data_IF_245957731734
#
_entry.id   IF_245957731734
#
_cell.length_a   1.000
_cell.length_b   1.000
_cell.length_c   1.000
_cell.angle_alpha   90.00
_cell.angle_beta   90.00
_cell.angle_gamma   90.00
#
_symmetry.space_group_name_H-M   'P 1'
#
loop_
_entity.id
_entity.type
_entity.pdbx_description
1 polymer ?
#
# COMPACT_ATOMS: atom_id res chain seq x y z
N UNK A 1 -21.66 -10.30 7.30
CA UNK A 1 -20.40 -10.12 7.70
C UNK A 1 -19.19 -10.18 6.52
N UNK A 2 -18.57 -9.18 6.28
CA UNK A 2 -17.92 -8.89 5.33
C UNK A 2 -16.98 -8.03 5.29
N UNK A 3 -17.22 -6.99 5.81
CA UNK A 3 -16.66 -5.62 5.62
C UNK A 3 -15.12 -5.26 6.58
N UNK A 4 -15.91 -6.30 7.37
CA UNK A 4 -14.16 -6.55 8.14
C UNK A 4 -12.71 -7.36 7.68
N UNK A 5 -13.10 -7.80 6.97
CA UNK A 5 -12.53 -8.97 6.10
C UNK A 5 -11.52 -8.11 5.46
N UNK A 6 -12.65 -7.32 4.00
CA UNK A 6 -11.88 -6.65 3.25
C UNK A 6 -10.99 -5.61 3.65
N UNK A 7 -10.91 -4.72 4.71
CA UNK A 7 -10.33 -3.49 5.40
C UNK A 7 -8.63 -4.07 5.89
N UNK A 8 -8.99 -5.39 6.85
CA UNK A 8 -7.62 -6.33 6.84
C UNK A 8 -6.88 -6.35 5.72
N UNK A 9 -7.68 -7.56 4.78
CA UNK A 9 -6.96 -7.68 3.94
C UNK A 9 -6.26 -7.08 2.87
N UNK A 10 -7.06 -5.66 2.67
CA UNK A 10 -6.32 -4.54 1.89
C UNK A 10 -5.06 -3.55 2.86
N UNK A 11 -4.56 -3.35 3.99
CA UNK A 11 -4.02 -3.13 4.72
C UNK A 11 -2.99 -4.11 5.01
N UNK A 12 -3.10 -5.08 5.32
CA UNK A 12 -2.03 -6.42 4.84
C UNK A 12 -1.96 -6.18 3.42
N UNK A 13 -2.35 -5.89 2.15
CA UNK A 13 -1.46 -6.50 0.96
C UNK A 13 -0.47 -5.32 0.68
N UNK A 14 -1.07 -4.12 1.23
CA UNK A 14 -0.20 -2.59 0.92
C UNK A 14 0.92 -3.12 2.28
N UNK A 15 0.94 -3.40 3.30
CA UNK A 15 2.08 -3.80 4.15
C UNK A 15 3.03 -4.77 3.46
N UNK A 16 2.61 -5.85 2.97
CA UNK A 16 3.25 -6.84 2.29
C UNK A 16 3.56 -6.47 1.22
N UNK A 17 3.52 -5.47 -0.24
CA UNK A 17 3.83 -4.44 -1.18
C UNK A 17 5.00 -3.97 -0.81
N UNK A 18 4.79 -3.02 0.23
CA UNK A 18 5.73 -2.46 0.80
C UNK A 18 6.91 -3.20 2.02
N UNK A 19 6.62 -4.38 2.63
CA UNK A 19 7.78 -5.03 2.92
C UNK A 19 8.53 -5.58 1.65
N UNK A 20 8.00 -6.02 0.94
CA UNK A 20 8.70 -6.84 -0.68
C UNK A 20 9.30 -5.73 -1.39
N UNK A 21 9.29 -4.85 -1.02
CA UNK A 21 9.45 -3.38 -2.31
C UNK A 21 11.43 -3.19 -2.09
N UNK A 22 11.40 -3.17 -3.19
CA UNK A 22 13.03 -2.51 -3.19
C UNK A 22 13.62 -0.99 -2.53
N UNK A 23 14.55 -0.97 -1.58
CA UNK A 23 14.96 -0.25 -0.81
C UNK A 23 15.15 0.96 -1.53
N UNK A 24 15.82 0.63 -3.19
CA UNK A 24 16.51 1.53 -4.10
C UNK A 24 15.29 2.08 -4.65
N UNK A 25 14.20 1.81 -4.63
CA UNK A 25 12.42 2.43 -5.63
C UNK A 25 11.30 2.28 -5.06
N UNK A 26 11.70 2.76 -3.87
CA UNK A 26 10.15 2.27 -3.17
C UNK A 26 8.60 2.79 -3.85
N UNK A 27 7.60 1.95 -3.58
CA UNK A 27 6.35 2.15 -4.32
C UNK A 27 5.50 3.22 -3.77
N UNK A 28 5.25 3.63 -4.56
CA UNK A 28 4.62 5.01 -5.04
C UNK A 28 3.35 4.72 -4.26
N UNK A 29 2.19 5.30 -3.83
CA UNK A 29 0.81 5.22 -3.69
C UNK A 29 0.03 4.75 -4.99
N UNK A 30 0.96 4.80 -6.37
CA UNK A 30 0.16 5.08 -7.35
C UNK A 30 0.24 3.60 -7.48
N UNK A 31 2.03 3.13 -7.59
CA UNK A 31 1.85 1.74 -7.69
C UNK A 31 1.12 1.07 -7.45
N UNK A 32 1.16 1.26 -5.86
CA UNK A 32 0.17 0.39 -5.10
C UNK A 32 -1.12 0.03 -5.16
N UNK A 33 -2.04 1.31 -5.74
CA UNK A 33 -3.29 1.02 -6.01
C UNK A 33 -3.47 0.59 -7.66
N UNK A 34 -2.18 0.50 -8.79
CA UNK A 34 -2.36 -0.55 -9.81
C UNK A 34 -2.17 -1.71 -9.61
N UNK A 35 -1.24 -2.04 -8.36
CA UNK A 35 -1.36 -3.41 -8.26
C UNK A 35 -1.84 -4.23 -7.75
N UNK A 36 -3.27 -3.34 -6.23
CA UNK A 36 -3.98 -3.93 -5.75
C UNK A 36 -5.38 -4.45 -7.03
N UNK A 37 -5.39 -2.88 -7.79
CA UNK A 37 -6.13 -3.47 -8.98
C UNK A 37 -5.75 -4.47 -10.20
N UNK A 38 -4.96 -5.02 -9.96
CA UNK A 38 -4.64 -6.11 -10.80
C UNK A 38 -5.26 -7.18 -10.15
N UNK A 39 -4.65 -6.91 -8.98
CA UNK A 39 -4.76 -8.16 -7.95
C UNK A 39 -6.94 -8.13 -8.13
N UNK A 40 -7.92 -7.61 -8.40
CA UNK A 40 -8.78 -7.59 -8.03
C UNK A 40 -8.84 -6.87 -6.59
N UNK A 41 -8.73 -5.91 -6.52
CA UNK A 41 -8.87 -5.19 -5.22
C UNK A 41 -8.63 -3.82 -5.71
N UNK A 42 -9.99 -3.10 -6.30
CA UNK A 42 -9.85 -1.51 -7.11
C UNK A 42 -9.92 -0.80 -5.40
N UNK A 43 -8.95 0.00 -5.46
CA UNK A 43 -8.76 0.83 -4.20
C UNK A 43 -8.47 2.34 -4.79
N UNK A 44 -9.02 3.16 -4.46
CA UNK A 44 -8.75 4.45 -4.30
C UNK A 44 -7.09 5.36 -3.90
N UNK A 45 -6.11 5.87 -4.50
CA UNK A 45 -4.83 6.54 -4.14
C UNK A 45 -5.10 7.01 -2.76
N UNK A 46 -6.23 7.90 -2.03
CA UNK A 46 -6.18 8.67 -1.24
C UNK A 46 -6.45 7.60 -0.05
N UNK A 47 -7.53 6.61 -0.42
CA UNK A 47 -7.22 5.44 0.50
C UNK A 47 -5.77 4.51 1.21
N UNK A 48 -5.19 4.45 0.08
CA UNK A 48 -3.91 4.23 0.61
C UNK A 48 -3.11 4.82 0.75
N UNK A 49 -3.04 6.20 0.51
CA UNK A 49 -2.16 7.19 1.55
C UNK A 49 -2.70 7.35 2.97
N UNK A 50 -3.86 7.35 3.12
CA UNK A 50 -4.83 6.93 4.59
C UNK A 50 -4.23 5.95 4.93
N UNK A 51 -4.36 4.83 4.98
CA UNK A 51 -3.42 3.28 4.93
C UNK A 51 -2.08 3.03 6.12
N UNK A 52 -1.54 4.20 4.16
CA UNK A 52 0.08 4.04 4.99
C UNK A 52 0.24 5.15 6.52
N UNK A 53 -0.73 6.41 6.43
CA UNK A 53 -0.27 7.00 7.68
C UNK A 53 -0.60 6.15 8.75
N UNK A 54 -1.68 5.29 8.46
CA UNK A 54 -2.36 4.46 9.60
C UNK A 54 -1.28 2.91 9.97
N UNK A 55 -0.86 2.96 8.95
CA UNK A 55 0.63 1.75 9.39
C UNK A 55 1.52 2.40 9.84
N UNK A 56 2.02 3.73 9.75
CA UNK A 56 3.15 4.43 10.14
C UNK A 56 4.55 3.92 9.11
N UNK A 57 3.86 4.21 7.62
CA UNK A 57 4.34 3.47 6.52
C UNK A 57 5.06 4.97 5.93
N UNK A 58 6.10 5.42 6.32
CA UNK A 58 7.03 6.48 5.78
C UNK A 58 6.37 6.51 3.90
N UNK A 59 6.41 8.13 3.54
CA UNK A 59 6.34 8.48 2.28
C UNK A 59 7.41 7.61 1.01
N UNK A 60 7.02 7.37 0.31
CA UNK A 60 8.50 7.09 -0.78
C UNK A 60 9.70 7.56 -1.24
N UNK A 61 9.35 8.71 -1.02
CA UNK A 61 10.64 9.38 -0.98
C UNK A 61 11.41 9.69 -0.02
N UNK A 62 10.71 9.73 1.51
CA UNK A 62 11.46 9.53 2.66
C UNK A 62 12.20 7.96 2.73
N UNK A 63 11.96 6.98 2.18
CA UNK A 63 12.36 5.67 2.13
C UNK A 63 13.39 5.42 1.05
N UNK A 64 13.77 6.02 0.07
CA UNK A 64 14.73 5.78 -0.88
C UNK A 64 16.29 5.89 -0.38
N UNK A 65 16.45 4.73 -0.01
CA UNK A 65 18.15 4.49 0.59
C UNK A 65 19.18 4.57 -1.23
N UNK A 66 19.92 5.67 -0.99
CA UNK A 66 21.32 5.78 -2.29
C UNK A 66 22.26 4.61 -1.99
#
# INVERSE_FOLDING_TARGET
TGDLLSNISVKGAILDLVKHESGSAPLSDHEIVEILGERGIPIARRTVAKYRDELNILPSYMRRKY
#
